data_IF_284003276548
#
_entry.id   IF_284003276548
#
_cell.length_a   1.000
_cell.length_b   1.000
_cell.length_c   1.000
_cell.angle_alpha   90.00
_cell.angle_beta   90.00
_cell.angle_gamma   90.00
#
_symmetry.space_group_name_H-M   'P 1'
#
loop_
_entity.id
_entity.type
_entity.pdbx_description
1 polymer ?
#
# COMPACT_ATOMS: atom_id res chain seq x y z
N UNK A 1 8.32 -7.96 24.49
CA UNK A 1 6.93 -7.95 23.57
C UNK A 1 6.99 -6.74 22.31
N UNK A 2 7.44 -7.87 21.49
CA UNK A 2 7.36 -6.92 20.16
C UNK A 2 5.46 -5.69 19.83
N UNK A 3 5.88 -4.68 20.59
CA UNK A 3 5.08 -4.14 19.50
C UNK A 3 5.11 -3.83 18.16
N UNK A 4 4.78 -4.92 17.88
CA UNK A 4 4.25 -4.78 16.48
C UNK A 4 4.01 -3.48 15.72
N UNK A 5 4.96 -2.83 15.38
CA UNK A 5 4.34 -2.13 13.76
C UNK A 5 3.62 -2.38 13.10
N UNK A 6 2.65 -1.90 12.44
CA UNK A 6 2.23 -1.91 11.33
C UNK A 6 2.00 -0.64 10.26
N UNK A 7 2.55 -1.10 8.96
CA UNK A 7 3.04 0.17 8.42
C UNK A 7 2.08 0.70 7.39
N UNK A 8 1.55 2.12 7.30
CA UNK A 8 0.42 2.40 6.08
C UNK A 8 1.69 2.96 4.99
N UNK A 9 1.77 2.01 3.40
CA UNK A 9 2.41 2.30 2.35
C UNK A 9 1.34 3.25 1.16
N UNK A 10 2.16 3.61 0.26
CA UNK A 10 1.75 4.11 -0.88
C UNK A 10 1.95 3.11 -1.91
N UNK A 11 1.65 3.12 -3.32
CA UNK A 11 2.00 2.20 -4.01
C UNK A 11 1.42 2.69 -5.46
N UNK A 12 2.45 2.83 -6.44
CA UNK A 12 2.50 3.28 -7.79
C UNK A 12 4.01 3.60 -8.54
N UNK A 13 3.92 4.17 -9.75
CA UNK A 13 4.97 4.74 -10.80
C UNK A 13 5.59 5.93 -9.63
N UNK A 14 5.63 5.95 -8.61
CA UNK A 14 6.06 7.04 -7.48
C UNK A 14 4.96 7.96 -6.85
N UNK A 15 5.69 9.19 -6.20
CA UNK A 15 4.55 9.59 -5.50
C UNK A 15 3.57 10.41 -5.72
N UNK A 16 3.54 11.01 -7.35
CA UNK A 16 2.54 11.54 -8.13
C UNK A 16 1.70 10.88 -9.34
N UNK A 17 2.05 9.54 -9.02
CA UNK A 17 1.30 8.48 -9.70
C UNK A 17 0.54 7.50 -8.62
N UNK A 18 0.25 7.86 -7.83
CA UNK A 18 0.14 6.73 -6.59
C UNK A 18 -1.28 6.14 -6.73
N UNK A 19 -1.41 4.71 -7.21
CA UNK A 19 -2.66 4.14 -7.29
C UNK A 19 -3.40 3.46 -6.62
N UNK A 20 -2.45 2.90 -5.53
CA UNK A 20 -3.16 2.44 -4.19
C UNK A 20 -2.34 2.60 -2.79
N UNK A 21 -3.37 2.66 -1.58
CA UNK A 21 -2.81 2.65 -0.84
C UNK A 21 -2.89 1.42 0.50
N UNK A 22 -2.13 0.87 1.60
CA UNK A 22 -2.42 -0.09 1.68
C UNK A 22 -1.87 0.00 3.47
N UNK A 23 -1.92 -1.42 3.82
CA UNK A 23 -1.40 -1.48 5.25
C UNK A 23 -0.82 -2.53 5.32
N UNK A 24 0.43 -2.89 5.93
CA UNK A 24 0.69 -4.11 6.11
C UNK A 24 1.48 -4.29 7.88
N UNK A 25 1.83 -5.21 8.42
CA UNK A 25 2.97 -5.73 8.98
C UNK A 25 4.33 -6.01 8.65
N UNK A 26 4.86 -5.83 7.22
CA UNK A 26 5.84 -5.92 6.61
C UNK A 26 6.58 -4.07 6.56
N UNK A 27 7.65 -4.56 6.68
CA UNK A 27 8.34 -2.76 6.48
C UNK A 27 8.35 -2.50 4.59
N UNK A 28 7.87 -1.55 3.87
CA UNK A 28 7.80 -1.56 2.83
C UNK A 28 9.35 -1.31 2.48
N UNK A 29 10.09 -0.18 3.17
CA UNK A 29 11.33 -0.26 3.22
C UNK A 29 12.49 -1.53 3.16
N UNK A 30 12.14 -2.72 3.76
CA UNK A 30 12.84 -3.70 3.83
C UNK A 30 12.48 -4.88 3.12
N UNK A 31 11.24 -5.09 2.63
CA UNK A 31 10.28 -6.12 2.08
C UNK A 31 9.43 -6.00 1.59
N UNK A 32 10.23 -5.16 0.61
CA UNK A 32 8.99 -4.76 -0.61
C UNK A 32 8.29 -6.01 -1.90
N UNK A 33 9.08 -6.68 -2.02
CA UNK A 33 8.97 -8.01 -3.00
C UNK A 33 8.03 -8.77 -2.00
N UNK A 34 7.78 -8.42 -0.57
CA UNK A 34 6.97 -9.92 0.07
C UNK A 34 5.24 -8.89 0.14
N UNK A 35 5.78 -8.00 0.09
CA UNK A 35 4.55 -7.10 -0.06
C UNK A 35 3.87 -6.92 -1.08
N UNK A 36 4.79 -6.99 -2.25
CA UNK A 36 3.94 -7.40 -3.22
C UNK A 36 3.72 -8.71 -3.97
N UNK A 37 3.88 -9.68 -3.23
CA UNK A 37 3.54 -10.93 -3.44
C UNK A 37 2.18 -11.50 -2.74
N UNK A 38 2.29 -10.79 -1.82
CA UNK A 38 1.02 -10.84 -0.60
C UNK A 38 -0.47 -10.30 -1.74
N UNK A 39 -0.17 -8.54 -2.20
CA UNK A 39 -1.16 -8.27 -3.40
C UNK A 39 -1.62 -8.69 -4.16
N UNK A 40 -0.91 -9.60 -4.97
CA UNK A 40 -0.46 -9.82 -6.26
C UNK A 40 -1.76 -11.66 -5.97
N UNK A 41 -1.37 -11.69 -4.44
CA UNK A 41 -2.38 -13.30 -3.76
C UNK A 41 -3.77 -13.19 -3.59
N UNK A 42 -3.69 -11.49 -3.24
CA UNK A 42 -4.95 -11.29 -2.45
C UNK A 42 -6.45 -11.10 -2.47
N UNK A 43 -6.71 -11.88 -3.82
CA UNK A 43 -8.41 -12.60 -4.15
C UNK A 43 -8.83 -10.83 -4.63
N UNK A 44 -8.13 -9.73 -4.54
CA UNK A 44 -8.61 -8.49 -5.54
C UNK A 44 -8.14 -8.53 -6.71
N UNK A 45 -8.68 -9.13 -7.62
CA UNK A 45 -8.58 -8.99 -8.77
C UNK A 45 -7.70 -7.52 -9.61
N UNK A 46 -8.13 -6.97 -9.33
CA UNK A 46 -7.89 -5.39 -9.23
C UNK A 46 -6.51 -4.91 -9.46
N UNK A 47 -6.56 -4.90 -8.25
CA UNK A 47 -5.00 -4.86 -7.47
C UNK A 47 -4.01 -5.61 -7.73
N UNK A 48 -4.45 -7.26 -7.61
CA UNK A 48 -3.44 -8.29 -8.60
C UNK A 48 -3.12 -7.86 -9.31
N UNK A 49 -3.91 -8.20 -10.48
CA UNK A 49 -3.66 -7.20 -11.98
C UNK A 49 -2.84 -6.49 -12.21
N UNK A 50 -2.97 -5.15 -11.58
CA UNK A 50 -2.24 -4.04 -11.21
C UNK A 50 -0.87 -4.39 -11.11
N UNK A 51 -0.48 -4.64 -9.77
CA UNK A 51 0.56 -5.29 -9.32
C UNK A 51 1.24 -5.76 -10.05
N UNK A 52 0.81 -7.43 -10.43
CA UNK A 52 1.42 -8.07 -11.37
C UNK A 52 2.33 -7.48 -12.87
N UNK A 53 0.98 -6.90 -13.55
CA UNK A 53 1.36 -5.75 -14.65
C UNK A 53 2.37 -4.56 -14.33
N UNK A 54 2.88 -4.28 -12.97
CA UNK A 54 3.17 -2.90 -12.52
C UNK A 54 4.95 -3.56 -12.51
N UNK A 55 5.06 -4.64 -11.91
CA UNK A 55 6.16 -5.60 -11.45
C UNK A 55 6.82 -6.48 -13.04
N UNK A 56 5.90 -6.88 -13.50
CA UNK A 56 6.75 -6.99 -15.08
C UNK A 56 7.12 -5.71 -15.80
N UNK A 57 6.74 -4.39 -16.01
CA UNK A 57 7.26 -3.29 -17.06
C UNK A 57 7.97 -2.49 -16.26
N UNK A 58 8.53 -2.90 -14.82
CA UNK A 58 9.53 -2.14 -13.57
C UNK A 58 8.77 -0.94 -12.97
N UNK A 59 7.42 -0.81 -13.72
CA UNK A 59 6.42 0.71 -13.14
C UNK A 59 5.58 0.80 -11.99
N UNK A 60 6.81 0.11 -10.72
CA UNK A 60 5.99 -0.23 -9.83
C UNK A 60 7.29 -0.19 -8.49
N UNK A 61 6.60 1.44 -7.24
CA UNK A 61 7.10 1.95 -6.75
C UNK A 61 6.35 1.87 -4.89
N UNK A 62 6.55 1.10 -3.98
CA UNK A 62 6.58 1.00 -2.69
C UNK A 62 7.11 2.22 -1.68
N UNK A 63 6.31 2.79 -0.74
CA UNK A 63 6.75 3.64 -0.14
C UNK A 63 6.15 3.67 1.19
N UNK A 64 6.62 4.18 2.60
CA UNK A 64 5.76 3.76 3.44
C UNK A 64 5.22 6.01 3.97
N UNK A 65 4.02 5.51 4.15
CA UNK A 65 3.42 7.09 4.70
C UNK A 65 3.82 7.34 5.87
N UNK A 66 3.09 6.15 6.68
CA UNK A 66 3.42 6.59 8.53
C UNK A 66 3.16 5.12 9.00
N UNK A 67 3.81 5.27 10.03
CA UNK A 67 3.61 3.64 11.35
C UNK A 67 2.42 4.03 12.07
N UNK A 68 1.98 2.63 12.67
CA UNK A 68 0.61 2.59 13.64
C UNK A 68 0.92 1.68 14.11
N UNK A 69 0.14 1.78 15.52
CA UNK A 69 0.31 0.71 16.93
C UNK A 69 -0.38 -0.39 16.99
N UNK A 70 -1.43 -0.14 16.03
CA UNK A 70 -2.70 -1.29 15.66
C UNK A 70 -2.97 -1.10 14.63
N UNK A 71 -2.86 -2.84 14.01
CA UNK A 71 -4.11 -2.90 12.80
C UNK A 71 -4.85 -2.11 12.38
N UNK A 72 -6.05 -1.59 13.98
CA UNK A 72 -7.08 -1.19 13.44
C UNK A 72 -6.70 0.49 13.15
N UNK A 73 -5.41 1.04 14.02
CA UNK A 73 -5.38 2.35 13.89
C UNK A 73 -4.93 2.70 12.25
N UNK A 74 -3.88 1.33 11.62
CA UNK A 74 -3.43 1.26 10.74
C UNK A 74 -4.12 1.31 9.40
N UNK A 75 -5.56 0.73 9.09
CA UNK A 75 -6.66 0.37 8.40
C UNK A 75 -7.30 2.45 8.53
N UNK A 76 -7.20 2.73 9.58
CA UNK A 76 -8.38 4.11 9.28
C UNK A 76 -7.23 5.16 9.02
N UNK A 77 -5.86 5.10 9.05
CA UNK A 77 -5.18 5.77 8.37
C UNK A 77 -4.58 5.56 7.44
N UNK A 78 -5.00 4.19 6.62
CA UNK A 78 -4.89 4.49 5.33
C UNK A 78 -5.75 4.55 4.51
N UNK A 79 -7.53 4.74 4.99
CA UNK A 79 -8.39 5.27 4.83
C UNK A 79 -8.40 6.76 4.95
N UNK A 80 -7.97 7.39 5.66
CA UNK A 80 -7.60 8.77 5.89
C UNK A 80 -6.88 9.00 4.46
N UNK A 81 -5.98 8.78 4.53
CA UNK A 81 -4.61 9.04 3.26
C UNK A 81 -5.37 8.91 2.04
N UNK A 82 -6.24 7.94 2.03
CA UNK A 82 -6.89 7.20 0.67
C UNK A 82 -7.77 8.65 0.32
N UNK A 83 -8.38 9.20 1.52
CA UNK A 83 -9.17 10.43 1.15
C UNK A 83 -8.23 11.22 0.78
N UNK A 84 -7.71 12.02 1.42
CA UNK A 84 -6.33 13.22 0.74
C UNK A 84 -5.93 12.82 0.04
N UNK A 85 -5.33 11.77 -0.71
CA UNK A 85 -5.03 11.76 -1.96
C UNK A 85 -6.28 11.63 -3.27
N UNK A 86 -7.44 11.39 -2.72
CA UNK A 86 -8.96 11.71 -4.10
C UNK A 86 -9.06 13.16 -3.80
N UNK A 87 -9.22 13.63 -2.64
CA UNK A 87 -9.30 15.17 -2.56
C UNK A 87 -8.13 16.09 -3.11
N UNK A 88 -7.12 15.67 -3.03
CA UNK A 88 -5.86 15.96 -4.19
C UNK A 88 -5.94 16.16 -5.81
N UNK A 89 -7.11 15.05 -6.06
CA UNK A 89 -7.04 14.80 -7.56
C UNK A 89 -6.59 13.39 -7.83
N UNK A 90 -6.02 12.70 -7.75
CA UNK A 90 -5.68 11.63 -7.52
C UNK A 90 -6.74 10.25 -7.57
N UNK A 91 -6.71 9.03 -8.74
CA UNK A 91 -7.55 8.11 -8.69
C UNK A 91 -6.81 6.93 -7.76
N UNK A 92 -6.72 7.43 -5.92
CA UNK A 92 -6.56 5.88 -5.26
C UNK A 92 -7.27 5.56 -5.19
N UNK A 93 -7.12 3.96 -4.95
CA UNK A 93 -7.45 2.69 -4.21
C UNK A 93 -6.85 2.72 -3.03
N UNK A 94 -8.46 2.46 -1.43
CA UNK A 94 -7.80 1.81 -0.63
C UNK A 94 -7.72 0.14 -0.98
N UNK A 95 -6.56 -0.56 -0.56
CA UNK A 95 -6.78 -1.64 -0.32
C UNK A 95 -5.98 -2.11 0.87
N UNK A 96 -6.58 -3.24 1.53
CA UNK A 96 -7.03 -3.74 2.97
C UNK A 96 -5.82 -5.14 2.59
N UNK A 97 -4.96 -4.59 3.20
CA UNK A 97 -3.77 -5.89 3.20
C UNK A 97 -3.74 -6.91 4.64
#
# INVERSE_FOLDING_TARGET
MDTGSYYVFGLGSGADDLHYIGWTEKSPGREPQQIYSDLAGSGRDDVARWVTQALDSGAIDIFEIETARSAEDARECAQFWGEYYRWLGLEVKAVLC
#
